data_IF_522798288074
#
_entry.id   IF_522798288074
#
_cell.length_a   1.000
_cell.length_b   1.000
_cell.length_c   1.000
_cell.angle_alpha   90.00
_cell.angle_beta   90.00
_cell.angle_gamma   90.00
#
_symmetry.space_group_name_H-M   'P 1'
#
loop_
_entity.id
_entity.type
_entity.pdbx_description
1 polymer ?
#
# COMPACT_ATOMS: atom_id res chain seq x y z
N UNK A 1 -7.14 -6.22 -23.03
CA UNK A 1 -7.78 -7.70 -22.49
C UNK A 1 -7.35 -7.17 -20.82
N UNK A 2 -8.67 -7.53 -20.55
CA UNK A 2 -8.76 -7.68 -18.45
C UNK A 2 -8.11 -8.73 -18.24
N UNK A 3 -6.86 -8.85 -17.43
CA UNK A 3 -6.45 -9.83 -16.95
C UNK A 3 -7.43 -10.35 -15.72
N UNK A 4 -7.14 -11.64 -15.83
CA UNK A 4 -8.03 -12.16 -14.76
C UNK A 4 -7.16 -12.31 -13.24
N UNK A 5 -6.97 -11.47 -12.40
CA UNK A 5 -6.71 -11.29 -11.08
C UNK A 5 -7.24 -11.43 -10.35
N UNK A 6 -6.94 -11.94 -8.77
CA UNK A 6 -7.61 -12.26 -7.90
C UNK A 6 -8.30 -10.92 -7.51
N UNK A 7 -9.42 -10.75 -6.95
CA UNK A 7 -10.25 -9.35 -6.47
C UNK A 7 -9.17 -8.67 -4.41
N UNK A 8 -8.87 -8.12 -4.69
CA UNK A 8 -8.77 -7.72 -3.31
C UNK A 8 -9.20 -6.30 -2.47
N UNK A 9 -9.62 -6.29 -1.52
CA UNK A 9 -10.99 -5.05 -1.24
C UNK A 9 -9.97 -3.90 0.00
N UNK A 10 -10.46 -2.81 -0.37
CA UNK A 10 -9.44 -1.35 0.32
C UNK A 10 -10.31 -1.46 0.95
N UNK A 11 -11.15 -1.46 2.01
CA UNK A 11 -11.89 -0.59 3.02
C UNK A 11 -13.41 -0.82 2.24
N UNK A 12 -13.63 -1.33 1.66
CA UNK A 12 -14.49 -1.73 0.55
C UNK A 12 -14.81 -1.35 -0.87
N UNK A 13 -13.31 -1.13 -0.91
CA UNK A 13 -13.42 -0.27 -2.62
C UNK A 13 -12.36 -1.92 -3.42
N UNK A 14 -13.04 -2.44 -4.06
CA UNK A 14 -12.51 -3.27 -5.00
C UNK A 14 -11.57 -3.42 -5.60
N UNK A 15 -10.67 -3.70 -5.78
CA UNK A 15 -9.42 -4.09 -6.89
C UNK A 15 -9.07 -5.24 -7.75
N UNK A 16 -9.40 -5.35 -8.93
CA UNK A 16 -8.53 -6.44 -9.81
C UNK A 16 -9.98 -7.35 -9.74
N UNK A 17 -10.03 -8.48 -10.42
CA UNK A 17 -10.89 -9.37 -10.71
C UNK A 17 -12.46 -8.80 -11.14
N UNK A 18 -11.86 -7.71 -12.39
CA UNK A 18 -12.75 -7.34 -12.92
C UNK A 18 -13.92 -5.88 -12.36
N UNK A 19 -13.43 -5.98 -11.58
CA UNK A 19 -14.18 -4.43 -10.54
C UNK A 19 -13.51 -2.97 -11.66
N UNK A 20 -14.86 -2.07 -11.29
CA UNK A 20 -13.86 -1.21 -12.05
C UNK A 20 -12.82 -0.81 -11.65
N UNK A 21 -12.13 0.13 -12.61
CA UNK A 21 -10.96 1.23 -12.15
C UNK A 21 -11.45 2.09 -11.13
N UNK A 22 -10.76 2.00 -9.73
CA UNK A 22 -10.21 3.08 -8.82
C UNK A 22 -9.64 4.10 -8.70
N UNK A 23 -10.28 5.08 -8.47
CA UNK A 23 -8.33 6.43 -8.91
C UNK A 23 -8.09 6.63 -7.23
N UNK A 24 -7.12 6.21 -7.05
CA UNK A 24 -6.24 6.37 -5.45
C UNK A 24 -5.63 7.85 -5.79
N UNK A 25 -5.42 8.44 -4.85
CA UNK A 25 -4.58 9.60 -4.91
C UNK A 25 -3.50 9.63 -3.45
N UNK A 26 -2.62 10.77 -3.54
CA UNK A 26 -2.11 10.53 -2.52
C UNK A 26 -1.78 12.34 -1.61
N UNK A 27 -1.64 12.54 -0.74
CA UNK A 27 -1.88 13.24 0.70
C UNK A 27 -0.36 13.71 0.42
N UNK A 28 -0.03 15.05 0.44
CA UNK A 28 1.60 15.98 0.89
C UNK A 28 1.27 16.28 2.14
N UNK A 29 0.42 16.01 2.94
CA UNK A 29 0.63 17.01 4.62
C UNK A 29 1.47 16.78 5.15
N UNK A 30 1.79 17.64 6.30
CA UNK A 30 2.13 17.08 7.72
C UNK A 30 1.67 15.97 7.85
N UNK A 31 2.03 14.62 8.28
CA UNK A 31 1.61 13.59 8.61
C UNK A 31 1.35 13.28 10.21
N UNK A 32 2.07 14.52 11.02
CA UNK A 32 1.17 14.84 12.27
C UNK A 32 -0.04 15.98 12.25
N UNK A 33 -0.41 16.84 11.36
CA UNK A 33 -1.68 17.54 11.18
C UNK A 33 -2.82 16.79 11.02
N UNK A 34 -3.76 16.57 11.90
CA UNK A 34 -5.03 15.43 11.84
C UNK A 34 -5.66 16.44 10.93
N UNK A 35 -6.13 17.80 11.33
CA UNK A 35 -6.87 18.95 11.03
C UNK A 35 -6.49 18.77 9.56
N UNK A 36 -5.31 19.12 8.93
CA UNK A 36 -4.97 19.29 7.67
C UNK A 36 -5.34 18.20 7.00
N UNK A 37 -5.07 16.99 7.06
CA UNK A 37 -5.55 15.80 6.96
C UNK A 37 -6.85 15.07 6.84
N UNK A 38 -7.57 15.62 7.64
CA UNK A 38 -8.77 15.15 7.79
C UNK A 38 -9.54 16.60 6.40
N UNK A 39 -9.69 17.65 6.52
CA UNK A 39 -9.77 18.35 5.21
C UNK A 39 -9.39 17.98 3.82
N UNK A 40 -8.36 17.30 3.92
CA UNK A 40 -8.15 17.17 2.42
C UNK A 40 -8.69 15.90 1.94
N UNK A 41 -8.62 14.98 3.09
CA UNK A 41 -9.50 13.73 2.71
C UNK A 41 -11.15 14.08 2.42
N UNK A 42 -11.67 15.30 2.84
CA UNK A 42 -13.02 15.77 2.22
C UNK A 42 -12.96 16.23 0.88
N UNK A 43 -12.01 16.94 0.81
CA UNK A 43 -11.56 17.55 -0.78
C UNK A 43 -11.26 16.50 -1.49
N UNK A 44 -10.68 15.28 -1.11
CA UNK A 44 -10.08 14.58 -2.46
C UNK A 44 -11.96 13.52 -2.56
N UNK A 45 -12.55 13.41 -1.80
CA UNK A 45 -13.74 12.32 -1.71
C UNK A 45 -14.86 13.09 -2.36
N UNK A 46 -14.65 14.74 -2.44
CA UNK A 46 -15.36 15.45 -3.10
C UNK A 46 -15.37 15.63 -4.71
N UNK A 47 -13.55 15.45 -4.91
CA UNK A 47 -13.14 15.88 -6.40
C UNK A 47 -13.40 13.87 -6.86
N UNK A 48 -13.96 13.20 -5.91
CA UNK A 48 -13.98 11.66 -6.38
C UNK A 48 -12.69 10.37 -6.25
N UNK A 49 -11.84 11.13 -5.74
CA UNK A 49 -11.04 9.59 -5.08
C UNK A 49 -12.04 8.44 -4.15
N UNK A 50 -11.43 7.06 -4.84
CA UNK A 50 -11.80 6.31 -4.20
C UNK A 50 -11.02 5.58 -3.09
N UNK A 51 -9.90 6.06 -3.08
CA UNK A 51 -9.04 5.67 -1.95
C UNK A 51 -7.84 7.08 -1.91
N UNK A 52 -6.93 7.07 -0.56
CA UNK A 52 -6.35 7.95 -0.13
C UNK A 52 -4.94 7.63 0.13
N UNK A 53 -4.26 7.65 -0.43
CA UNK A 53 -2.57 7.55 0.48
C UNK A 53 -2.18 8.43 1.21
N UNK A 54 -1.48 8.06 2.63
CA UNK A 54 -0.43 9.17 2.88
C UNK A 54 0.62 8.49 3.57
N UNK A 55 1.73 9.33 3.54
CA UNK A 55 3.03 8.74 4.33
C UNK A 55 3.33 8.88 5.64
N UNK A 56 3.76 7.57 6.00
CA UNK A 56 3.39 7.46 7.51
C UNK A 56 5.65 6.97 8.14
N UNK A 57 5.98 8.21 8.44
CA UNK A 57 7.33 8.28 8.58
C UNK A 57 7.82 7.79 9.72
N UNK A 58 6.59 7.81 11.17
CA UNK A 58 7.03 6.98 12.35
C UNK A 58 5.80 6.86 13.00
N UNK A 59 5.61 6.67 14.28
CA UNK A 59 4.88 5.67 14.87
C UNK A 59 3.25 6.33 15.19
N UNK A 60 3.53 7.46 15.41
CA UNK A 60 3.11 8.98 15.99
C UNK A 60 2.49 9.86 14.35
N UNK A 61 2.42 9.57 13.56
CA UNK A 61 2.28 9.65 11.99
C UNK A 61 0.58 8.59 11.82
N UNK A 62 1.44 7.16 12.47
CA UNK A 62 0.41 5.96 12.33
C UNK A 62 -0.97 6.41 13.01
N UNK A 63 -0.71 6.80 14.20
CA UNK A 63 -1.49 6.67 15.08
C UNK A 63 -3.10 8.41 15.01
N UNK A 64 -2.19 8.96 14.08
CA UNK A 64 -2.64 10.31 13.76
C UNK A 64 -3.57 9.65 12.53
N UNK A 65 -2.68 8.99 10.99
CA UNK A 65 -3.25 8.69 10.13
C UNK A 65 -4.77 7.32 10.39
N UNK A 66 -4.52 6.65 11.74
CA UNK A 66 -5.69 6.10 12.17
C UNK A 66 -6.73 6.90 12.82
N UNK A 67 -6.67 7.63 13.33
CA UNK A 67 -7.34 8.81 13.63
C UNK A 67 -8.12 9.55 12.46
N UNK A 68 -7.67 9.43 11.55
CA UNK A 68 -8.29 10.45 10.35
C UNK A 68 -9.63 8.84 10.02
N UNK A 69 -8.82 7.47 9.85
CA UNK A 69 -9.46 6.72 8.99
C UNK A 69 -10.66 6.40 9.47
N UNK A 70 -10.87 7.04 11.16
CA UNK A 70 -12.10 6.54 11.84
C UNK A 70 -13.65 7.77 11.21
N UNK A 71 -13.07 8.96 10.47
CA UNK A 71 -13.93 9.54 9.99
C UNK A 71 -13.85 10.08 8.32
N UNK A 72 -12.56 9.69 7.69
CA UNK A 72 -12.70 9.50 6.35
C UNK A 72 -13.80 8.72 5.97
N UNK A 73 -13.96 9.87 4.90
CA UNK A 73 -14.86 9.41 3.65
C UNK A 73 -14.33 8.21 3.07
N UNK A 74 -13.35 8.03 2.55
CA UNK A 74 -12.71 7.28 1.71
C UNK A 74 -12.10 6.27 2.52
N UNK A 75 -11.07 4.78 2.08
CA UNK A 75 -10.42 4.22 2.47
C UNK A 75 -9.12 4.85 2.54
N UNK A 76 -7.80 4.80 3.90
CA UNK A 76 -6.88 5.09 3.48
C UNK A 76 -5.68 3.80 3.48
N UNK A 77 -4.67 4.31 3.05
CA UNK A 77 -3.55 3.47 2.63
C UNK A 77 -2.22 4.11 3.28
N UNK A 78 -1.63 3.71 4.47
CA UNK A 78 -0.18 3.54 4.90
C UNK A 78 0.52 3.47 4.02
N UNK A 79 1.35 4.05 3.69
CA UNK A 79 2.65 3.98 2.82
C UNK A 79 3.89 4.41 3.81
N UNK A 80 4.49 3.29 3.90
CA UNK A 80 5.39 3.01 4.73
C UNK A 80 6.85 2.56 3.76
N UNK A 81 7.65 2.68 4.60
CA UNK A 81 9.12 3.45 3.63
C UNK A 81 10.33 2.63 4.30
N UNK A 82 10.09 3.15 5.53
CA UNK A 82 11.34 1.95 6.06
C UNK A 82 11.40 1.13 7.27
N UNK A 83 10.38 1.98 8.03
CA UNK A 83 10.51 0.95 9.61
C UNK A 83 9.51 0.08 9.87
N UNK A 84 9.21 -0.95 10.02
CA UNK A 84 8.05 -2.05 9.90
C UNK A 84 6.90 -2.18 11.61
N UNK A 85 7.47 -0.79 12.35
CA UNK A 85 6.74 -0.96 13.17
C UNK A 85 6.03 0.13 13.26
N UNK A 86 6.07 1.15 12.13
CA UNK A 86 4.80 1.98 12.03
C UNK A 86 3.81 1.10 10.80
N UNK A 87 4.17 0.05 9.96
CA UNK A 87 3.38 -0.78 9.56
C UNK A 87 2.65 -1.62 10.74
N UNK A 88 3.32 -1.95 11.35
CA UNK A 88 2.62 -2.30 12.77
C UNK A 88 1.52 -1.49 13.34
N UNK A 89 1.82 -0.46 13.91
CA UNK A 89 1.26 0.77 14.15
C UNK A 89 0.04 1.29 13.30
N UNK A 90 0.22 1.24 12.03
CA UNK A 90 -0.99 1.40 11.14
C UNK A 90 -1.93 0.43 11.32
N UNK A 91 -1.23 -0.49 10.91
CA UNK A 91 -2.46 -1.56 11.09
C UNK A 91 -3.25 -1.96 12.80
N UNK A 92 -2.51 -1.79 13.49
CA UNK A 92 -3.09 -1.56 15.11
C UNK A 92 -4.51 -0.10 15.16
N UNK A 93 -3.85 1.21 14.19
CA UNK A 93 -4.63 2.02 14.21
C UNK A 93 -6.12 1.99 13.75
N UNK A 94 -5.93 0.71 12.70
CA UNK A 94 -7.08 0.86 11.66
C UNK A 94 -7.18 1.31 10.46
N UNK A 95 -6.42 1.52 9.71
CA UNK A 95 -5.60 2.29 8.48
C UNK A 95 -6.21 0.35 7.61
N UNK A 96 -6.74 1.03 5.85
CA UNK A 96 -7.98 -0.46 5.06
C UNK A 96 -6.72 -1.14 4.58
N UNK A 97 -5.45 -0.33 4.11
CA UNK A 97 -4.37 -1.10 3.37
C UNK A 97 -3.09 -0.03 3.77
N UNK A 98 -2.41 -1.39 3.89
CA UNK A 98 -0.76 -0.84 3.43
C UNK A 98 -0.10 -0.66 2.15
N UNK A 99 0.43 0.31 2.04
CA UNK A 99 1.87 0.14 0.98
C UNK A 99 2.95 -0.16 1.50
N UNK A 100 3.70 -0.85 1.36
CA UNK A 100 5.27 -1.47 1.14
C UNK A 100 6.45 -1.49 0.27
N UNK A 101 7.72 -1.76 0.20
CA UNK A 101 8.74 -2.06 -0.30
C UNK A 101 9.03 -3.01 0.90
N UNK A 102 9.45 -4.47 0.88
CA UNK A 102 9.65 -5.47 1.28
C UNK A 102 11.02 -5.33 1.56
N UNK A 103 11.93 -4.81 0.89
CA UNK A 103 12.81 -4.76 0.69
C UNK A 103 13.69 -3.57 1.40
N UNK A 104 12.98 -2.66 1.92
CA UNK A 104 13.36 -1.84 2.62
C UNK A 104 12.59 -1.33 4.28
N UNK A 105 12.11 -2.44 4.82
CA UNK A 105 11.50 -2.70 5.89
C UNK A 105 12.02 -3.20 6.63
N UNK A 106 12.92 -4.11 6.21
CA UNK A 106 14.30 -5.09 6.80
C UNK A 106 13.91 -6.54 6.69
N UNK A 107 14.65 -7.24 7.47
CA UNK A 107 14.71 -8.63 7.17
C UNK A 107 13.26 -9.65 6.72
N UNK A 108 13.41 -10.63 6.69
CA UNK A 108 12.72 -11.72 6.52
C UNK A 108 11.43 -11.54 7.64
N UNK A 109 11.96 -11.73 8.79
CA UNK A 109 11.32 -11.62 10.48
C UNK A 109 10.11 -10.84 10.34
N UNK A 110 10.70 -9.61 9.98
CA UNK A 110 9.79 -7.87 10.03
C UNK A 110 8.61 -8.22 8.60
N UNK A 111 9.17 -8.63 7.81
CA UNK A 111 8.08 -8.90 6.85
C UNK A 111 6.88 -9.92 7.11
N UNK A 112 7.47 -10.84 7.78
CA UNK A 112 6.52 -12.01 8.13
C UNK A 112 5.55 -11.22 9.83
N UNK A 113 6.17 -10.77 10.55
CA UNK A 113 5.36 -10.33 11.45
C UNK A 113 4.29 -9.04 10.92
N UNK A 114 4.95 -8.61 9.66
CA UNK A 114 3.22 -7.46 8.99
C UNK A 114 2.63 -8.49 8.14
N UNK A 115 2.83 -9.02 7.57
CA UNK A 115 1.76 -9.78 6.74
C UNK A 115 1.47 -10.46 7.80
N UNK A 116 1.87 -11.39 9.14
CA UNK A 116 0.47 -12.12 9.94
C UNK A 116 -0.39 -10.44 10.77
N UNK A 117 0.25 -9.95 10.82
CA UNK A 117 -0.85 -8.68 11.26
C UNK A 117 -1.68 -8.49 10.50
N UNK A 118 -1.59 -8.31 9.18
CA UNK A 118 -2.40 -7.75 8.18
C UNK A 118 -3.56 -8.70 7.71
N UNK A 119 -2.86 -9.98 7.83
CA UNK A 119 -3.89 -11.40 8.03
C UNK A 119 -4.52 -11.21 9.19
N UNK A 120 -4.30 -11.15 10.67
CA UNK A 120 -5.13 -11.06 11.32
C UNK A 120 -6.22 -10.35 11.27
N UNK A 121 -6.20 -8.73 10.91
CA UNK A 121 -7.26 -7.53 10.60
C UNK A 121 -7.77 -7.93 9.26
N UNK A 122 -7.33 -8.71 8.48
CA UNK A 122 -7.89 -8.12 6.90
C UNK A 122 -7.48 -7.48 6.28
N UNK A 123 -6.34 -6.74 6.62
CA UNK A 123 -6.05 -5.50 5.60
C UNK A 123 -4.92 -5.73 4.33
N UNK A 124 -5.32 -5.59 3.00
CA UNK A 124 -4.45 -5.64 2.13
C UNK A 124 -2.85 -5.23 2.30
N UNK A 125 -2.22 -5.89 1.37
CA UNK A 125 -0.54 -4.89 1.28
C UNK A 125 -0.63 -4.98 -0.39
N UNK A 126 -0.09 -3.70 -0.74
CA UNK A 126 0.74 -3.19 -1.81
C UNK A 126 1.82 -3.28 -1.82
N UNK A 127 2.31 -4.18 -2.85
CA UNK A 127 3.89 -4.45 -2.78
C UNK A 127 4.29 -3.24 -3.88
N UNK A 128 4.96 -2.14 -3.75
CA UNK A 128 5.78 -1.18 -4.34
C UNK A 128 7.20 -1.47 -4.44
N UNK A 129 7.28 -1.40 -5.93
CA UNK A 129 8.94 -1.97 -6.36
C UNK A 129 8.71 -0.70 -7.77
N UNK A 130 10.20 -0.17 -7.33
CA UNK A 130 10.73 0.87 -8.55
C UNK A 130 12.30 0.57 -8.88
N UNK A 131 12.42 1.29 -10.04
CA UNK A 131 13.98 0.96 -10.49
C UNK A 131 15.18 1.39 -9.13
N UNK A 132 14.96 2.03 -8.45
CA UNK A 132 16.15 3.08 -7.49
C UNK A 132 16.08 1.91 -6.42
N UNK A 133 15.27 1.08 -6.08
CA UNK A 133 15.38 -0.32 -5.01
C UNK A 133 15.66 -1.74 -5.52
N UNK A 134 16.29 -1.93 -6.69
CA UNK A 134 16.39 -2.76 -7.09
C UNK A 134 18.28 -3.42 -6.45
N UNK A 135 18.44 -4.12 -5.98
CA UNK A 135 19.83 -5.04 -6.00
C UNK A 135 20.30 -5.10 -7.39
N UNK A 136 21.66 -5.60 -7.13
CA UNK A 136 22.39 -5.42 -8.98
C UNK A 136 21.79 -6.48 -9.17
N UNK A 137 21.70 -6.36 -10.26
CA UNK A 137 21.32 -8.05 -11.25
C UNK A 137 19.68 -8.57 -10.83
N UNK A 138 18.85 -7.43 -10.45
CA UNK A 138 17.38 -7.54 -10.47
C UNK A 138 16.62 -7.38 -11.04
N UNK A 139 15.79 -7.54 -12.00
CA UNK A 139 14.63 -6.91 -12.57
C UNK A 139 13.88 -6.34 -11.86
N UNK A 140 13.03 -5.38 -12.17
CA UNK A 140 11.66 -4.81 -11.35
C UNK A 140 10.65 -6.35 -11.37
N UNK A 141 10.30 -7.18 -12.62
CA UNK A 141 9.45 -8.19 -11.78
C UNK A 141 10.02 -9.42 -10.84
N UNK A 142 11.44 -9.56 -11.23
CA UNK A 142 12.12 -10.68 -10.11
C UNK A 142 12.00 -10.44 -8.68
N UNK A 143 12.30 -8.57 -8.84
CA UNK A 143 11.98 -8.02 -7.20
C UNK A 143 10.66 -8.37 -6.57
N UNK A 144 9.77 -8.15 -7.25
CA UNK A 144 8.31 -8.05 -6.92
C UNK A 144 7.74 -9.57 -6.76
N UNK A 145 8.00 -10.39 -7.50
CA UNK A 145 8.03 -12.06 -7.28
C UNK A 145 8.44 -12.37 -6.58
N UNK A 146 9.68 -11.69 -5.78
CA UNK A 146 11.10 -12.34 -4.38
C UNK A 146 9.58 -11.79 -3.37
N UNK A 147 9.21 -10.23 -3.33
CA UNK A 147 8.65 -10.05 -2.52
C UNK A 147 6.65 -10.22 -2.23
N UNK A 148 6.31 -10.98 -3.07
CA UNK A 148 5.07 -11.50 -3.13
C UNK A 148 5.13 -13.03 -2.48
N UNK A 149 6.35 -13.72 -2.77
CA UNK A 149 6.39 -14.87 -1.97
C UNK A 149 6.78 -15.00 -0.39
N UNK A 150 7.63 -13.76 -0.16
CA UNK A 150 7.81 -13.69 1.19
C UNK A 150 6.98 -13.09 2.07
N UNK A 151 5.08 -13.06 1.13
CA UNK A 151 4.08 -12.84 1.90
C UNK A 151 3.32 -13.89 1.88
N UNK A 152 3.21 -14.66 0.85
CA UNK A 152 2.59 -16.06 0.40
C UNK A 152 3.29 -17.55 1.50
N UNK A 153 4.60 -17.29 1.74
CA UNK A 153 5.01 -18.02 2.38
C UNK A 153 4.64 -18.04 4.31
N UNK A 154 3.73 -16.86 4.30
CA UNK A 154 2.88 -16.44 5.76
C UNK A 154 1.51 -16.70 5.27
N UNK A 155 1.09 -17.16 4.11
CA UNK A 155 -0.24 -17.81 3.59
C UNK A 155 -0.96 -16.42 3.74
N UNK A 156 -0.57 -15.09 3.06
CA UNK A 156 -0.79 -13.58 3.14
C UNK A 156 -1.16 -13.96 1.32
N UNK A 157 -2.15 -13.82 1.14
CA UNK A 157 -2.65 -13.55 -0.59
C UNK A 157 -3.51 -12.13 -0.74
N UNK A 158 -3.88 -11.52 0.55
CA UNK A 158 -4.59 -9.89 -0.62
C UNK A 158 -3.48 -9.21 -0.59
N UNK A 159 -2.57 -9.52 -2.08
CA UNK A 159 -1.49 -8.70 -2.38
C UNK A 159 -2.08 -7.93 -3.45
N UNK A 160 -1.62 -6.80 -4.22
CA UNK A 160 -1.56 -5.49 -4.79
C UNK A 160 -0.11 -5.39 -5.47
N UNK A 161 0.49 -5.53 -6.31
CA UNK A 161 1.69 -5.48 -6.98
C UNK A 161 1.77 -4.18 -8.15
N UNK A 162 2.65 -3.08 -7.49
CA UNK A 162 2.80 -2.20 -8.02
C UNK A 162 4.57 -1.90 -8.72
N UNK A 163 4.27 -1.73 -10.02
CA UNK A 163 5.73 -1.58 -10.39
C UNK A 163 6.02 -0.36 -11.59
N UNK A 164 7.16 0.19 -10.93
CA UNK A 164 7.32 1.58 -11.78
C UNK A 164 8.80 1.67 -11.86
N UNK A 165 8.81 1.89 -13.35
CA UNK A 165 10.11 1.97 -14.55
C UNK A 165 10.38 3.69 -14.13
N UNK A 166 11.56 3.87 -14.85
CA UNK A 166 12.17 5.58 -14.87
C UNK A 166 11.49 6.38 -16.10
N UNK A 167 11.04 5.65 -16.82
CA UNK A 167 10.23 5.68 -18.37
C UNK A 167 8.67 4.98 -18.01
N UNK A 168 8.14 5.73 -19.38
CA UNK A 168 6.54 5.43 -19.51
C UNK A 168 6.43 4.05 -20.22
N UNK A 169 7.22 3.91 -21.21
CA UNK A 169 7.40 3.00 -22.62
C UNK A 169 8.11 1.37 -21.35
N UNK A 170 8.99 1.71 -20.38
CA UNK A 170 8.62 0.41 -19.89
C UNK A 170 8.12 0.05 -18.65
N UNK A 171 7.29 1.45 -18.18
CA UNK A 171 6.08 1.46 -17.19
C UNK A 171 4.97 0.44 -18.02
N UNK A 172 4.43 0.73 -18.63
CA UNK A 172 3.39 0.38 -19.96
C UNK A 172 3.76 -1.75 -20.21
N UNK A 173 5.30 -1.73 -20.75
CA UNK A 173 5.30 -2.85 -20.79
C UNK A 173 5.22 -3.71 -19.91
N UNK A 174 5.31 -3.41 -18.98
CA UNK A 174 5.88 -4.09 -17.55
C UNK A 174 4.41 -4.26 -16.87
N UNK A 175 2.93 -3.33 -16.77
CA UNK A 175 1.65 -3.50 -16.83
C UNK A 175 1.06 -4.56 -17.61
N UNK A 176 1.82 -4.82 -18.65
CA UNK A 176 1.30 -6.30 -19.80
C UNK A 176 1.56 -7.55 -19.61
N UNK A 177 2.47 -7.53 -18.72
CA UNK A 177 3.30 -8.69 -18.58
C UNK A 177 2.48 -10.05 -17.62
#
# INVERSE_FOLDING_TARGET
MQRNTRQVNVGGVPLGGGAPVSVQTMLADDPHDLKAISDHLRSCAEAGADIVRLTVPDVEAAKVLGAAAKSSPVPLVADIHFDYRCALAAIEAGVQALRLNPGNIGGRDRVQAVARAAKAKGIPIRIGVNGGSLEKGETLVSSALKHVKLLEDEDFRDIVVSVKASNVADTDRKSVV
#
